data_IF_029022988596
#
_entry.id   IF_029022988596
#
_cell.length_a   1.000
_cell.length_b   1.000
_cell.length_c   1.000
_cell.angle_alpha   90.00
_cell.angle_beta   90.00
_cell.angle_gamma   90.00
#
_symmetry.space_group_name_H-M   'P 1'
#
loop_
_entity.id
_entity.type
_entity.pdbx_description
1 polymer ?
#
# COMPACT_ATOMS: atom_id res chain seq x y z
N UNK A 1 18.49 -16.24 3.70
CA UNK A 1 18.80 -15.03 4.65
C UNK A 1 19.37 -15.64 6.17
N UNK A 2 19.82 -14.65 7.05
CA UNK A 2 20.53 -15.18 7.91
C UNK A 2 19.98 -15.50 9.66
N UNK A 3 18.65 -15.30 9.22
CA UNK A 3 17.79 -16.07 10.14
C UNK A 3 17.52 -17.88 9.71
N UNK A 4 17.75 -18.39 10.28
CA UNK A 4 17.28 -19.88 10.31
C UNK A 4 16.08 -20.33 10.93
N UNK A 5 15.50 -19.21 12.21
CA UNK A 5 14.77 -19.64 12.90
C UNK A 5 13.25 -20.14 11.62
N UNK A 6 12.76 -21.55 12.13
CA UNK A 6 11.54 -21.76 11.65
C UNK A 6 10.64 -20.81 11.42
N UNK A 7 9.89 -19.88 12.55
CA UNK A 7 9.24 -19.03 12.39
C UNK A 7 9.68 -17.81 11.77
N UNK A 8 11.06 -17.75 11.71
CA UNK A 8 11.14 -16.34 10.65
C UNK A 8 10.95 -16.55 9.06
N UNK A 9 11.28 -17.98 8.74
CA UNK A 9 11.31 -18.26 7.66
C UNK A 9 9.44 -18.42 6.81
N UNK A 10 8.65 -18.87 8.00
CA UNK A 10 7.36 -18.89 7.91
C UNK A 10 6.81 -17.70 7.89
N UNK A 11 6.97 -16.65 8.52
CA UNK A 11 6.47 -15.13 8.51
C UNK A 11 7.40 -14.78 7.37
N UNK A 12 8.71 -14.62 6.46
CA UNK A 12 9.05 -14.15 5.43
C UNK A 12 8.36 -14.72 3.59
N UNK A 13 8.39 -15.93 4.02
CA UNK A 13 7.16 -16.52 2.93
C UNK A 13 6.37 -16.03 2.85
N UNK A 14 5.10 -15.92 4.18
CA UNK A 14 3.62 -15.67 3.86
C UNK A 14 3.93 -14.02 2.64
N UNK A 15 5.04 -12.94 3.78
CA UNK A 15 5.16 -11.58 2.91
C UNK A 15 5.59 -11.63 1.71
N UNK A 16 6.82 -12.80 1.41
CA UNK A 16 6.86 -12.87 -0.38
C UNK A 16 5.62 -13.37 -0.81
N UNK A 17 5.13 -14.97 -0.69
CA UNK A 17 3.69 -15.08 -0.92
C UNK A 17 2.81 -14.12 -1.62
N UNK A 18 2.32 -13.68 -0.23
CA UNK A 18 1.36 -12.11 -0.37
C UNK A 18 1.64 -11.22 -1.18
N UNK A 19 2.27 -10.43 -1.35
CA UNK A 19 3.03 -9.33 -2.23
C UNK A 19 3.45 -9.55 -3.33
N UNK A 20 4.03 -10.82 -4.12
CA UNK A 20 4.12 -11.53 -5.26
C UNK A 20 3.09 -11.65 -6.01
N UNK A 21 1.87 -12.19 -5.14
CA UNK A 21 0.76 -12.85 -5.79
C UNK A 21 -0.12 -11.34 -5.80
N UNK A 22 0.02 -10.63 -4.93
CA UNK A 22 -0.45 -8.72 -5.46
C UNK A 22 0.16 -8.19 -6.47
N UNK A 23 1.39 -8.44 -6.80
CA UNK A 23 1.90 -7.95 -7.89
C UNK A 23 1.92 -8.78 -9.08
N UNK A 24 1.44 -9.89 -9.54
CA UNK A 24 0.80 -10.84 -10.52
C UNK A 24 -0.45 -10.39 -10.95
N UNK A 25 -1.34 -10.00 -9.88
CA UNK A 25 -2.76 -9.50 -10.05
C UNK A 25 -2.21 -8.11 -10.93
N UNK A 26 -1.84 -7.50 -10.32
CA UNK A 26 -1.48 -6.21 -10.82
C UNK A 26 -0.92 -6.07 -12.05
N UNK A 27 -0.19 -6.64 -12.39
CA UNK A 27 0.84 -6.85 -13.32
C UNK A 27 -0.11 -7.77 -14.72
N UNK A 28 -1.50 -8.54 -14.41
CA UNK A 28 -2.03 -8.71 -14.91
C UNK A 28 -2.95 -7.23 -15.68
N UNK A 29 -3.77 -6.30 -14.80
CA UNK A 29 -3.91 -5.17 -15.04
C UNK A 29 -3.61 -4.44 -15.87
N UNK A 30 -1.90 -4.34 -15.84
CA UNK A 30 -1.43 -3.75 -16.51
C UNK A 30 -1.38 -4.19 -18.06
N UNK A 31 -1.16 -5.18 -18.28
CA UNK A 31 -1.61 -6.40 -19.75
C UNK A 31 -3.24 -5.45 -20.56
N UNK A 32 -3.82 -5.82 -19.32
CA UNK A 32 -5.25 -5.40 -19.64
C UNK A 32 -5.23 -3.73 -20.47
N UNK A 33 -4.74 -3.27 -19.64
CA UNK A 33 -4.00 -1.12 -20.24
C UNK A 33 -3.69 -1.85 -21.42
N UNK A 34 -2.68 -2.43 -21.52
CA UNK A 34 -1.67 -2.47 -22.66
C UNK A 34 -2.28 -2.83 -23.78
N UNK A 35 -3.29 -4.38 -23.31
CA UNK A 35 -4.63 -4.40 -25.06
C UNK A 35 -5.36 -3.43 -25.43
N UNK A 36 -5.12 -2.58 -24.74
CA UNK A 36 -6.11 -1.44 -25.30
C UNK A 36 -5.27 -0.49 -25.83
N UNK A 37 -4.47 0.32 -24.93
CA UNK A 37 -3.33 1.48 -25.45
C UNK A 37 -2.18 0.96 -26.22
N UNK A 38 -2.29 -0.02 -26.12
CA UNK A 38 -0.59 -0.62 -27.13
C UNK A 38 0.47 0.04 -26.43
N UNK A 39 0.45 0.53 -25.90
CA UNK A 39 1.73 1.69 -24.78
C UNK A 39 1.44 0.91 -22.80
N UNK A 40 2.89 1.01 -22.74
CA UNK A 40 3.00 1.29 -21.24
C UNK A 40 3.35 2.63 -20.98
N UNK A 41 3.26 3.61 -21.70
CA UNK A 41 3.64 4.96 -21.64
C UNK A 41 2.69 5.81 -20.87
N UNK A 42 2.77 6.20 -19.19
CA UNK A 42 1.89 6.63 -18.82
C UNK A 42 1.19 7.95 -19.51
N UNK A 43 2.31 8.74 -20.16
CA UNK A 43 2.01 10.12 -20.46
C UNK A 43 0.82 10.05 -21.36
N UNK A 44 1.15 9.20 -22.21
CA UNK A 44 0.36 8.87 -23.82
C UNK A 44 -1.32 8.45 -23.15
N UNK A 45 -1.34 7.54 -21.62
CA UNK A 45 -2.40 7.00 -21.55
C UNK A 45 -3.47 8.51 -20.47
N UNK A 46 -3.10 9.17 -20.55
CA UNK A 46 -3.39 10.77 -20.45
C UNK A 46 -5.14 10.99 -20.33
N UNK A 47 -6.43 10.78 -20.04
CA UNK A 47 -7.68 11.08 -20.21
C UNK A 47 -8.22 9.57 -20.89
N UNK A 48 -7.46 8.77 -21.31
CA UNK A 48 -8.03 7.57 -21.43
C UNK A 48 -8.69 6.78 -20.47
N UNK A 49 -10.29 6.69 -20.73
CA UNK A 49 -11.03 5.62 -19.82
C UNK A 49 -10.50 4.16 -19.40
N UNK A 50 -10.43 4.13 -18.44
CA UNK A 50 -9.62 2.73 -18.31
C UNK A 50 -10.67 1.49 -17.77
N UNK A 51 -10.81 0.39 -18.04
CA UNK A 51 -12.06 -0.57 -17.74
C UNK A 51 -11.58 -0.81 -16.28
N UNK A 52 -13.05 -0.98 -15.57
CA UNK A 52 -13.19 -0.90 -13.82
C UNK A 52 -12.59 -2.22 -13.80
N UNK A 53 -12.34 -3.36 -14.77
CA UNK A 53 -11.71 -4.55 -14.09
C UNK A 53 -10.03 -4.25 -14.13
N UNK A 54 -9.35 -3.82 -14.92
CA UNK A 54 -8.08 -3.51 -14.83
C UNK A 54 -7.92 -2.74 -13.31
N UNK A 55 -8.80 -1.59 -13.44
CA UNK A 55 -8.60 -0.86 -12.19
C UNK A 55 -8.41 -1.82 -11.09
N UNK A 56 -9.69 -2.63 -10.53
CA UNK A 56 -9.68 -3.37 -9.48
C UNK A 56 -8.70 -4.26 -9.22
N UNK A 57 -7.51 -5.05 -10.34
CA UNK A 57 -6.48 -5.45 -10.35
C UNK A 57 -5.60 -5.16 -10.01
N UNK A 58 -5.02 -3.57 -10.60
CA UNK A 58 -4.32 -2.74 -10.12
C UNK A 58 -4.31 -2.29 -8.71
N UNK A 59 -5.60 -1.89 -8.24
CA UNK A 59 -5.70 -1.59 -6.85
C UNK A 59 -5.66 -2.65 -5.99
N UNK A 60 -6.00 -4.09 -6.51
CA UNK A 60 -5.26 -4.98 -5.76
C UNK A 60 -3.83 -5.28 -5.23
N UNK A 61 -3.08 -5.10 -6.24
CA UNK A 61 -2.00 -4.86 -6.01
C UNK A 61 -1.55 -3.94 -5.12
N UNK A 62 -1.97 -2.98 -5.65
CA UNK A 62 -1.78 -1.52 -4.88
C UNK A 62 -1.87 -1.48 -3.22
N UNK A 63 -3.40 -2.35 -2.74
CA UNK A 63 -3.61 -2.43 -1.64
C UNK A 63 -2.43 -3.37 -0.84
N UNK A 64 -2.68 -4.73 -1.44
CA UNK A 64 -1.51 -5.41 -1.15
C UNK A 64 -0.23 -5.11 -0.74
N UNK A 65 0.33 -4.35 -1.69
CA UNK A 65 1.97 -3.37 -1.27
C UNK A 65 1.44 -2.55 -0.18
N UNK A 66 0.82 -1.72 0.41
CA UNK A 66 0.31 -0.74 1.27
C UNK A 66 -0.65 -1.46 2.67
N UNK A 67 -0.39 -3.04 2.64
CA UNK A 67 -0.71 -3.63 3.67
C UNK A 67 -1.96 -3.28 3.99
N UNK A 68 -2.82 -2.69 3.29
CA UNK A 68 -4.28 -1.83 3.99
C UNK A 68 -5.42 -3.58 4.13
N UNK A 69 -6.33 -3.35 4.75
CA UNK A 69 -6.89 -4.31 5.10
C UNK A 69 -8.03 -4.82 3.60
N UNK A 70 -8.18 -6.06 3.60
CA UNK A 70 -7.97 -7.60 4.03
C UNK A 70 -6.38 -8.03 4.21
N UNK A 71 -5.89 -7.15 3.37
CA UNK A 71 -4.43 -8.07 3.08
C UNK A 71 -3.47 -7.32 3.81
N UNK A 72 -3.53 -6.82 4.92
CA UNK A 72 -2.34 -6.03 5.80
C UNK A 72 -1.45 -7.27 6.81
N UNK A 73 -1.76 -8.53 7.22
CA UNK A 73 -1.64 -9.51 7.44
C UNK A 73 -0.38 -9.62 7.79
N UNK A 74 0.70 -9.65 6.79
CA UNK A 74 1.69 -9.74 6.61
C UNK A 74 2.60 -8.83 6.97
N UNK A 75 2.40 -7.97 7.46
CA UNK A 75 3.16 -6.55 7.52
C UNK A 75 3.75 -6.74 8.80
N UNK A 76 2.75 -6.72 10.26
CA UNK A 76 3.22 -6.82 11.04
C UNK A 76 3.81 -8.27 11.85
N UNK A 77 3.64 -9.11 10.62
CA UNK A 77 4.26 -10.25 10.98
C UNK A 77 6.15 -10.27 10.37
N UNK A 78 6.43 -9.48 9.28
CA UNK A 78 7.68 -8.51 9.05
C UNK A 78 8.11 -8.32 10.23
N UNK A 79 7.92 -7.87 11.57
CA UNK A 79 8.97 -7.37 12.09
C UNK A 79 9.91 -8.46 12.91
N UNK A 80 9.31 -9.75 12.64
CA UNK A 80 11.28 -10.80 12.95
C UNK A 80 12.45 -10.33 12.50
N UNK A 81 12.07 -9.15 11.31
CA UNK A 81 13.59 -9.09 10.63
C UNK A 81 14.33 -8.13 11.83
N UNK A 82 15.83 -8.35 11.87
CA UNK A 82 16.91 -7.31 12.70
C UNK A 82 16.06 -5.26 12.39
N UNK A 83 16.01 -4.86 13.79
CA UNK A 83 16.05 -3.78 13.49
C UNK A 83 16.11 -2.26 12.51
N UNK A 84 17.02 -2.81 11.64
CA UNK A 84 17.56 -1.22 10.64
C UNK A 84 16.91 -2.12 9.34
N UNK A 85 16.41 -3.03 9.86
CA UNK A 85 15.50 -4.19 7.96
C UNK A 85 14.02 -3.69 8.32
N UNK A 86 13.70 -3.91 9.15
CA UNK A 86 12.09 -3.23 9.69
C UNK A 86 11.93 -2.12 9.78
N UNK A 87 13.14 -0.88 10.14
CA UNK A 87 12.72 0.14 9.89
C UNK A 87 12.78 0.62 8.86
N UNK A 88 13.84 0.17 7.46
CA UNK A 88 13.48 0.76 5.92
C UNK A 88 12.45 -0.51 5.47
N UNK A 89 11.73 -1.21 5.68
CA UNK A 89 10.24 -1.94 5.38
C UNK A 89 9.39 -1.04 5.53
N UNK A 90 9.38 -0.76 6.84
CA UNK A 90 7.95 0.17 7.44
C UNK A 90 8.16 1.64 7.28
N UNK A 91 9.25 2.01 7.61
CA UNK A 91 9.74 3.69 7.16
C UNK A 91 9.72 4.48 6.18
N UNK A 92 10.87 3.54 4.99
CA UNK A 92 11.61 4.21 4.17
C UNK A 92 10.67 3.69 2.87
N UNK A 93 10.86 2.99 2.49
CA UNK A 93 9.97 2.39 0.99
C UNK A 93 9.16 1.17 0.64
N UNK A 94 9.42 0.26 0.95
CA UNK A 94 8.38 -0.93 0.68
C UNK A 94 6.40 -0.24 0.44
N UNK A 95 6.29 -0.06 1.86
CA UNK A 95 4.73 -0.12 2.27
C UNK A 95 4.21 1.25 1.32
N UNK A 96 5.51 2.63 1.39
CA UNK A 96 4.92 3.63 0.83
C UNK A 96 4.72 3.45 -0.98
N UNK A 97 5.24 2.71 -1.51
CA UNK A 97 5.10 2.22 -2.88
C UNK A 97 3.83 2.03 -3.32
N UNK A 98 2.97 1.72 -2.43
CA UNK A 98 1.60 1.25 -2.56
C UNK A 98 0.97 2.60 -2.95
N UNK A 99 1.19 3.60 -1.91
CA UNK A 99 0.19 4.43 -1.87
C UNK A 99 1.05 5.56 -2.94
N UNK A 100 2.09 5.59 -3.40
CA UNK A 100 2.86 6.28 -4.46
C UNK A 100 2.32 6.03 -5.94
N UNK A 101 2.38 4.12 -5.98
CA UNK A 101 1.31 4.25 -7.22
C UNK A 101 -0.24 3.99 -7.21
N UNK A 102 -0.08 4.38 -6.25
CA UNK A 102 -2.13 4.57 -6.35
C UNK A 102 -2.29 6.58 -6.67
N UNK A 103 -1.51 7.12 -6.32
CA UNK A 103 -1.49 8.89 -6.60
C UNK A 103 -0.78 9.03 -8.33
N UNK A 104 0.24 8.14 -8.09
CA UNK A 104 0.98 8.51 -9.72
C UNK A 104 0.21 8.00 -10.61
N UNK A 105 -0.93 6.85 -10.63
CA UNK A 105 -1.62 6.02 -11.52
C UNK A 105 -3.00 6.79 -12.04
N UNK A 106 -3.57 6.95 -10.47
CA UNK A 106 -4.84 6.95 -10.46
C UNK A 106 -5.32 8.59 -10.24
N UNK A 107 -4.57 9.37 -9.53
CA UNK A 107 -4.95 10.53 -9.18
C UNK A 107 -3.79 11.57 -10.53
N UNK A 108 -2.97 11.00 -11.24
CA UNK A 108 -1.95 11.97 -11.87
C UNK A 108 -2.16 11.42 -13.82
N UNK A 109 -1.92 10.27 -13.61
CA UNK A 109 -2.03 9.45 -15.17
C UNK A 109 -3.32 9.05 -15.52
N UNK A 110 -4.14 8.38 -15.09
CA UNK A 110 -5.30 7.39 -15.19
C UNK A 110 -6.68 7.96 -15.21
N UNK A 111 -7.25 7.72 -16.41
CA UNK A 111 -8.77 8.66 -15.66
C UNK A 111 -9.65 7.46 -15.42
N UNK A 112 -9.79 7.02 -13.92
CA UNK A 112 -10.83 6.15 -13.95
C UNK A 112 -12.00 6.51 -13.42
N UNK A 113 -12.98 5.63 -13.24
CA UNK A 113 -14.92 5.82 -12.70
C UNK A 113 -14.70 6.04 -11.67
N UNK A 114 -15.66 7.07 -11.47
CA UNK A 114 -15.67 8.14 -10.13
C UNK A 114 -15.72 7.88 -8.91
N UNK A 115 -16.85 5.87 -9.08
CA UNK A 115 -16.93 5.32 -8.26
C UNK A 115 -15.79 4.88 -7.07
N UNK A 116 -14.76 4.83 -7.47
CA UNK A 116 -13.70 4.34 -7.02
C UNK A 116 -12.89 6.04 -5.79
N UNK A 117 -13.29 7.20 -6.11
CA UNK A 117 -13.43 8.35 -5.15
C UNK A 117 -13.96 7.65 -4.26
N UNK A 118 -14.96 7.00 -4.72
CA UNK A 118 -15.78 6.65 -2.79
C UNK A 118 -15.36 5.49 -2.24
N UNK A 119 -15.54 4.66 -3.11
CA UNK A 119 -14.45 2.85 -2.25
C UNK A 119 -13.35 3.26 -2.18
N UNK A 120 -12.61 3.57 -2.55
CA UNK A 120 -11.03 3.61 -2.26
C UNK A 120 -10.91 4.41 -0.62
N UNK A 121 -11.50 6.14 -0.56
CA UNK A 121 -11.46 6.26 1.13
C UNK A 121 -12.26 5.55 2.12
N UNK A 122 -13.51 4.49 1.69
CA UNK A 122 -13.84 3.92 2.87
C UNK A 122 -13.38 2.46 3.22
N UNK A 123 -12.49 1.99 1.97
CA UNK A 123 -11.51 0.50 2.16
C UNK A 123 -10.72 1.41 3.04
N UNK A 124 -9.68 2.82 2.91
CA UNK A 124 -8.80 3.62 3.66
C UNK A 124 -9.52 3.65 4.97
N UNK A 125 -10.51 4.00 4.97
CA UNK A 125 -10.89 4.22 6.64
C UNK A 125 -11.21 2.81 7.54
N UNK A 126 -12.02 1.88 6.54
CA UNK A 126 -12.19 0.74 7.38
C UNK A 126 -10.77 -0.16 7.88
N UNK A 127 -9.55 0.15 7.15
CA UNK A 127 -8.03 -0.33 7.44
C UNK A 127 -7.46 0.41 8.33
N UNK A 128 -7.71 1.85 8.55
CA UNK A 128 -7.18 2.85 9.64
C UNK A 128 -7.58 2.13 11.24
N UNK A 129 -9.24 1.98 10.79
CA UNK A 129 -9.84 1.40 12.07
C UNK A 129 -9.71 0.54 12.56
N UNK A 130 -10.00 -0.70 11.64
CA UNK A 130 -8.79 -2.11 12.11
C UNK A 130 -7.97 -2.54 12.54
N UNK A 131 -6.78 -1.61 11.42
CA UNK A 131 -4.87 -1.56 12.12
C UNK A 131 -5.29 -0.66 13.58
N UNK A 132 -5.72 -0.05 14.03
CA UNK A 132 -5.62 0.75 15.38
C UNK A 132 -6.05 -0.22 16.25
N UNK A 133 -7.31 -0.54 15.86
CA UNK A 133 -7.91 -1.70 17.00
C UNK A 133 -6.80 -2.56 17.39
N UNK A 134 -6.06 -3.30 16.11
CA UNK A 134 -5.05 -4.07 16.38
C UNK A 134 -4.09 -3.80 17.33
N UNK A 135 -3.30 -2.72 16.76
CA UNK A 135 -2.42 -1.92 17.80
C UNK A 135 -2.52 -1.66 19.53
N UNK A 136 -4.04 -1.54 19.45
CA UNK A 136 -4.48 -1.74 20.94
C UNK A 136 -4.12 -3.10 21.73
N UNK A 137 -4.29 -4.15 21.13
CA UNK A 137 -4.41 -5.16 21.59
C UNK A 137 -3.12 -6.01 21.49
N UNK A 138 -2.64 -5.89 21.01
CA UNK A 138 -1.12 -5.82 20.60
C UNK A 138 0.41 -6.00 21.65
N UNK A 139 0.36 -6.83 22.22
CA UNK A 139 1.51 -6.92 23.58
C UNK A 139 3.11 -6.78 23.19
N UNK A 140 3.29 -6.86 21.52
CA UNK A 140 5.07 -6.90 21.00
C UNK A 140 4.86 -5.65 20.35
N UNK A 141 6.13 -4.70 20.84
CA UNK A 141 6.47 -3.16 21.00
C UNK A 141 6.45 -3.59 18.99
N UNK A 142 6.98 -3.85 18.28
CA UNK A 142 7.83 -4.18 16.88
C UNK A 142 5.87 -4.29 15.85
N UNK A 143 5.31 -5.23 16.67
CA UNK A 143 3.54 -5.49 16.29
C UNK A 143 2.83 -4.22 16.39
N UNK A 144 3.03 -3.19 17.66
CA UNK A 144 2.57 -2.59 17.50
C UNK A 144 2.74 -1.47 16.80
N UNK A 145 4.02 -0.99 16.52
CA UNK A 145 4.40 0.15 15.87
C UNK A 145 4.02 -0.59 14.16
N UNK A 146 4.32 -1.64 13.74
CA UNK A 146 3.53 -2.25 12.61
C UNK A 146 2.03 -1.74 11.95
N UNK A 147 1.47 -2.11 12.85
CA UNK A 147 -0.32 -1.78 12.79
C UNK A 147 -0.27 -0.79 12.84
N UNK A 148 0.84 0.38 13.66
CA UNK A 148 0.25 1.76 13.87
C UNK A 148 1.16 2.11 12.60
N UNK A 149 2.01 1.74 11.59
CA UNK A 149 2.39 1.76 9.96
C UNK A 149 0.93 1.53 9.41
N UNK A 150 0.13 0.61 9.56
CA UNK A 150 -1.01 0.32 8.42
C UNK A 150 -2.14 1.70 8.59
N UNK A 151 -2.37 1.88 10.05
CA UNK A 151 -3.19 3.14 10.43
C UNK A 151 -2.59 4.19 9.53
N UNK A 152 -1.35 4.82 9.20
CA UNK A 152 -0.98 6.00 9.22
C UNK A 152 -1.16 5.70 7.46
N UNK A 153 -0.36 4.45 6.75
CA UNK A 153 -0.64 4.57 5.33
C UNK A 153 -2.14 4.44 4.78
N UNK A 154 -3.10 3.83 5.65
CA UNK A 154 -4.58 4.08 5.84
C UNK A 154 -5.08 5.60 5.53
N UNK A 155 -4.65 6.20 6.00
CA UNK A 155 -4.54 7.65 6.79
C UNK A 155 -4.32 8.87 5.18
N UNK A 156 -3.09 8.53 4.86
CA UNK A 156 -2.27 8.63 3.76
C UNK A 156 -3.50 8.40 2.40
N UNK A 157 -3.51 7.27 2.17
CA UNK A 157 -4.28 6.45 1.11
C UNK A 157 -5.54 7.55 1.09
N UNK A 158 -6.34 7.06 2.71
CA UNK A 158 -8.34 8.50 1.96
C UNK A 158 -7.58 9.50 1.81
N UNK A 159 -6.23 10.43 2.32
CA UNK A 159 -6.46 11.51 1.69
C UNK A 159 -5.88 11.98 0.17
N UNK A 160 -5.24 11.25 -0.23
CA UNK A 160 -5.06 11.16 -1.52
C UNK A 160 -6.08 10.72 -2.12
N UNK A 161 -7.10 9.57 -2.06
CA UNK A 161 -8.37 8.86 -2.97
C UNK A 161 -9.02 9.69 -3.16
N UNK A 162 -9.27 10.80 -2.01
CA UNK A 162 -10.18 12.36 -2.07
C UNK A 162 -9.93 12.58 -3.48
N UNK A 163 -9.26 12.72 -3.85
CA UNK A 163 -9.04 13.29 -5.60
C UNK A 163 -8.80 14.57 -5.65
N UNK A 164 -8.73 15.42 -4.49
CA UNK A 164 -8.77 16.85 -4.19
C UNK A 164 -7.20 17.45 -3.81
N UNK A 165 -6.70 18.48 -4.62
CA UNK A 165 -5.19 19.02 -4.90
C UNK A 165 -4.67 19.07 -3.42
N UNK A 166 -5.34 19.43 -2.48
CA UNK A 166 -5.32 19.29 -0.72
C UNK A 166 -4.96 18.02 -0.18
N UNK A 167 -6.03 17.21 -0.52
CA UNK A 167 -5.61 15.95 -0.30
C UNK A 167 -4.57 15.10 -0.79
N UNK A 168 -4.30 15.13 -2.15
CA UNK A 168 -2.61 14.45 -2.63
C UNK A 168 -1.93 15.41 -2.28
N UNK A 169 -1.75 16.80 -1.90
CA UNK A 169 -0.49 17.47 -1.02
C UNK A 169 -0.06 17.22 0.30
N UNK A 170 -1.07 17.20 1.19
CA UNK A 170 -1.38 16.91 2.11
C UNK A 170 -0.81 15.35 2.37
N UNK A 171 -1.34 14.05 1.57
CA UNK A 171 -0.96 12.89 1.58
C UNK A 171 0.80 12.84 1.08
N UNK A 172 1.06 13.49 0.43
CA UNK A 172 2.25 13.63 0.08
C UNK A 172 3.44 14.05 1.11
N UNK A 173 3.07 15.12 1.62
CA UNK A 173 3.45 15.56 2.77
C UNK A 173 3.86 14.48 3.90
N UNK A 174 2.77 14.16 3.95
CA UNK A 174 2.38 13.01 5.54
C UNK A 174 3.57 12.06 5.23
N UNK A 175 3.51 11.24 3.60
CA UNK A 175 4.41 10.13 3.28
C UNK A 175 6.28 10.66 3.99
N UNK A 176 6.81 11.92 3.84
CA UNK A 176 7.66 12.24 4.17
C UNK A 176 7.31 12.40 5.78
N UNK A 177 6.64 12.91 6.31
CA UNK A 177 6.14 13.17 7.82
C UNK A 177 6.59 11.64 8.56
N UNK A 178 5.74 10.61 7.84
CA UNK A 178 5.61 9.37 8.85
C UNK A 178 7.38 8.60 8.68
N UNK A 179 7.85 9.29 7.27
CA UNK A 179 8.92 8.54 7.35
C UNK A 179 10.52 8.41 8.58
N UNK A 180 9.91 9.74 8.14
CA UNK A 180 11.55 10.34 10.00
C UNK A 180 10.56 9.77 10.64
N UNK A 181 9.11 9.92 11.36
CA UNK A 181 8.62 9.59 12.30
C UNK A 181 8.75 7.90 12.71
N UNK A 182 8.78 7.29 11.51
CA UNK A 182 8.93 5.86 11.80
C UNK A 182 10.24 5.12 11.68
N UNK A 183 11.21 6.01 11.37
CA UNK A 183 12.61 5.61 11.08
C UNK A 183 13.20 6.24 12.68
N UNK A 184 13.12 6.98 12.95
CA UNK A 184 12.96 7.31 14.66
C UNK A 184 12.44 6.03 15.80
N UNK A 185 11.40 5.50 15.24
CA UNK A 185 10.80 4.41 16.20
C UNK A 185 11.32 3.40 16.12
N UNK A 186 11.92 2.88 15.40
CA UNK A 186 12.77 1.07 14.94
C UNK A 186 13.61 1.08 15.30
#
# INVERSE_FOLDING_TARGET
GFYRDELAIARANKAFVVTVFGALIMLVGFFGIWGQTGTFELTAMKGVQIPAWCVVLILFGILTKSATFPLHSWLPDAGVAPSPVTSLLHAAVLVKIGVYAYARLFVVSLSVDPIFTTVVPVIAAVSALVSAGCAMVATDLKRIIAYSTITQLAFILLGISIGSEMGLVGGMLYILAHSVAKGGLF
#
